data_IF_408972566052
#
_entry.id   IF_408972566052
#
_cell.length_a   1.000
_cell.length_b   1.000
_cell.length_c   1.000
_cell.angle_alpha   90.00
_cell.angle_beta   90.00
_cell.angle_gamma   90.00
#
_symmetry.space_group_name_H-M   'P 1'
#
loop_
_entity.id
_entity.type
_entity.pdbx_description
1 polymer ?
#
# COMPACT_ATOMS: atom_id res chain seq x y z
N UNK A 1 2.41 -12.96 6.09
CA UNK A 1 3.35 -12.16 4.64
C UNK A 1 2.40 -11.11 4.16
N UNK A 2 3.65 -9.48 3.96
CA UNK A 2 3.23 -8.71 3.65
C UNK A 2 3.27 -8.78 1.67
N UNK A 3 2.37 -8.21 0.95
CA UNK A 3 2.41 -8.51 -0.56
C UNK A 3 1.57 -7.17 -1.56
N UNK A 4 2.08 -7.60 -2.65
CA UNK A 4 1.57 -6.09 -3.49
C UNK A 4 0.19 -7.14 -3.64
N UNK A 5 -1.19 -5.97 -3.66
CA UNK A 5 -2.31 -6.43 -4.23
C UNK A 5 -2.95 -5.10 -4.48
N UNK A 6 -4.09 -5.53 -5.47
CA UNK A 6 -4.65 -4.85 -6.17
C UNK A 6 -5.97 -3.98 -5.13
N UNK A 7 -5.89 -2.11 -4.94
CA UNK A 7 -6.78 -2.22 -4.19
C UNK A 7 -8.37 -2.08 -4.95
N UNK A 8 -9.60 -2.63 -4.07
CA UNK A 8 -11.01 -3.06 -4.80
C UNK A 8 -11.85 -1.62 -4.95
N UNK A 9 -11.57 -0.62 -4.21
CA UNK A 9 -11.92 0.62 -4.09
C UNK A 9 -11.70 1.44 -5.43
N UNK A 10 -10.38 1.35 -5.71
CA UNK A 10 -9.24 2.49 -7.06
C UNK A 10 -8.43 1.73 -7.72
N UNK A 11 -8.71 0.21 -7.78
CA UNK A 11 -7.40 -0.38 -8.54
C UNK A 11 -6.04 -0.44 -8.84
N UNK A 12 -5.94 0.22 -7.99
CA UNK A 12 -4.62 0.67 -7.89
C UNK A 12 -3.41 -0.49 -7.25
N UNK A 13 -2.46 0.12 -7.06
CA UNK A 13 -1.11 -1.41 -6.35
C UNK A 13 -1.55 -0.70 -5.05
N UNK A 14 -2.17 -1.20 -3.91
CA UNK A 14 -1.40 -1.64 -2.61
C UNK A 14 -0.83 -2.94 -2.06
N UNK A 15 -0.73 -2.83 -0.64
CA UNK A 15 -0.42 -3.94 0.35
C UNK A 15 -1.57 -4.62 1.03
N UNK A 16 -1.46 -5.93 1.56
CA UNK A 16 -2.25 -6.25 2.35
C UNK A 16 -1.19 -7.45 3.60
N UNK A 17 -1.70 -7.22 4.13
CA UNK A 17 -0.51 -8.13 5.41
C UNK A 17 -0.39 -7.20 6.90
N UNK A 18 0.70 -7.26 7.63
CA UNK A 18 0.70 -6.93 9.08
C UNK A 18 1.33 -4.90 8.94
N UNK A 19 1.60 -5.08 7.70
CA UNK A 19 2.23 -3.45 8.12
C UNK A 19 3.48 -3.32 7.67
N UNK A 20 4.58 -4.41 8.47
CA UNK A 20 6.01 -3.87 8.59
C UNK A 20 7.04 -3.41 7.41
N UNK A 21 6.24 -4.27 6.54
CA UNK A 21 6.84 -4.59 5.17
C UNK A 21 6.19 -3.84 4.17
N UNK A 22 5.94 -2.62 3.94
CA UNK A 22 5.47 -1.77 3.37
C UNK A 22 6.09 -1.11 2.70
N UNK A 23 7.03 -0.68 3.08
CA UNK A 23 8.33 -0.08 2.53
C UNK A 23 8.96 -1.51 0.98
N UNK A 24 9.45 -2.35 1.39
CA UNK A 24 9.45 -3.50 1.17
C UNK A 24 9.14 -3.91 -0.19
N UNK A 25 7.34 -3.83 -0.23
CA UNK A 25 6.42 -4.13 -0.93
C UNK A 25 6.31 -3.10 -2.24
N UNK A 26 6.32 -1.91 -1.29
CA UNK A 26 5.67 -0.46 -2.27
C UNK A 26 6.65 0.47 -2.99
N UNK A 27 7.88 -0.10 -2.44
CA UNK A 27 9.04 1.11 -2.51
C UNK A 27 9.26 0.66 -4.06
N UNK A 28 8.98 -0.67 -4.83
CA UNK A 28 9.15 -0.69 -6.35
C UNK A 28 8.07 -0.88 -7.08
N UNK A 29 6.94 0.01 -6.63
CA UNK A 29 5.89 0.70 -7.57
C UNK A 29 5.87 1.95 -7.22
N UNK A 30 5.98 2.39 -8.30
CA UNK A 30 5.78 4.39 -8.79
C UNK A 30 4.50 4.50 -8.09
N UNK A 31 4.81 5.96 -7.66
CA UNK A 31 3.91 6.46 -6.99
C UNK A 31 2.42 6.52 -7.35
N UNK A 32 2.41 6.87 -8.77
CA UNK A 32 1.59 6.93 -9.64
C UNK A 32 0.35 5.90 -9.60
N UNK A 33 0.94 4.70 -9.47
CA UNK A 33 0.10 3.53 -9.58
C UNK A 33 -0.25 2.98 -8.41
N UNK A 34 0.44 3.57 -7.16
CA UNK A 34 0.09 3.58 -5.64
C UNK A 34 -1.28 4.42 -5.29
N UNK A 35 -2.08 3.19 -4.48
CA UNK A 35 -3.35 3.59 -3.95
C UNK A 35 -3.11 5.00 -3.67
N UNK A 36 -4.68 5.67 -3.93
CA UNK A 36 -4.63 7.12 -3.24
C UNK A 36 -5.64 6.76 -2.30
N UNK A 37 -6.50 5.95 -1.69
CA UNK A 37 -7.72 6.54 -0.42
C UNK A 37 -6.92 6.77 0.69
N UNK A 38 -7.68 7.04 0.96
CA UNK A 38 -7.53 7.48 2.54
C UNK A 38 -8.31 6.36 3.48
N UNK A 39 -7.89 5.91 5.09
CA UNK A 39 -6.70 6.59 5.83
C UNK A 39 -5.58 5.88 5.12
N UNK A 40 -4.40 7.21 4.74
CA UNK A 40 -2.64 6.93 4.79
C UNK A 40 -2.18 6.08 5.94
N UNK A 41 -1.30 5.52 5.80
CA UNK A 41 -0.28 4.49 6.85
C UNK A 41 0.69 5.33 6.80
N UNK A 42 1.19 5.59 7.84
CA UNK A 42 3.20 6.12 7.78
C UNK A 42 3.67 5.24 8.28
N UNK A 43 5.20 5.12 7.44
CA UNK A 43 6.02 3.97 7.77
C UNK A 43 6.80 4.15 7.63
N UNK A 44 8.08 4.50 8.53
CA UNK A 44 9.59 4.54 8.63
C UNK A 44 9.93 6.26 7.93
N UNK A 45 8.23 6.87 8.40
CA UNK A 45 8.59 8.04 8.17
C UNK A 45 8.21 8.58 6.35
N UNK A 46 7.81 7.54 5.95
CA UNK A 46 6.68 7.18 4.75
C UNK A 46 5.43 7.54 4.71
N UNK A 47 4.77 7.89 3.62
CA UNK A 47 3.28 7.86 3.31
C UNK A 47 3.32 6.85 2.76
N UNK A 48 1.87 5.58 3.00
CA UNK A 48 1.75 4.95 2.24
C UNK A 48 0.58 4.24 2.14
N UNK A 49 -0.07 3.93 1.73
CA UNK A 49 -1.71 3.93 0.96
C UNK A 49 -2.07 3.23 2.33
N UNK A 50 -3.63 3.17 2.34
CA UNK A 50 -4.34 2.16 3.21
C UNK A 50 -4.10 0.62 2.97
N UNK A 51 -4.10 -0.80 4.08
CA UNK A 51 -4.01 -1.91 3.87
C UNK A 51 -4.92 -2.38 2.58
N UNK A 52 -5.20 -3.28 1.72
CA UNK A 52 -6.24 -3.66 0.98
C UNK A 52 -7.44 -4.13 2.15
N UNK A 53 -8.12 -3.84 1.93
CA UNK A 53 -9.91 -4.33 2.27
C UNK A 53 -10.43 -5.56 1.44
N UNK A 54 -10.37 -6.93 1.86
CA UNK A 54 -10.92 -7.62 1.42
C UNK A 54 -12.22 -7.28 0.44
#
# INVERSE_FOLDING_TARGET
MCMKVNCSNCNKATWWGCGAHIPSVLDSVPESERCTCAPKVVRDGKEYPPKAEK
#
